data_IF_669362853799
#
_entry.id   IF_669362853799
#
_cell.length_a   1.000
_cell.length_b   1.000
_cell.length_c   1.000
_cell.angle_alpha   90.00
_cell.angle_beta   90.00
_cell.angle_gamma   90.00
#
_symmetry.space_group_name_H-M   'P 1'
#
loop_
_entity.id
_entity.type
_entity.pdbx_description
1 polymer ?
#
# COMPACT_ATOMS: atom_id res chain seq x y z
N UNK A 1 -1.24 8.38 26.70
CA UNK A 1 0.02 8.31 27.38
C UNK A 1 -0.28 6.98 28.15
N UNK A 2 -1.06 6.57 28.94
CA UNK A 2 -0.84 5.46 29.45
C UNK A 2 -0.72 3.97 29.08
N UNK A 3 -1.17 3.73 27.47
CA UNK A 3 -1.02 2.49 26.63
C UNK A 3 0.47 2.37 26.76
N UNK A 4 1.75 3.25 26.92
CA UNK A 4 2.92 2.45 26.18
C UNK A 4 3.70 2.65 27.02
N UNK A 5 2.76 2.42 28.60
CA UNK A 5 3.68 2.45 29.56
C UNK A 5 3.58 0.68 29.73
N UNK A 6 3.12 0.16 29.30
CA UNK A 6 3.29 -1.41 29.27
C UNK A 6 4.20 -2.09 28.53
N UNK A 7 5.39 -1.24 27.87
CA UNK A 7 6.59 -1.46 27.66
C UNK A 7 7.47 -1.29 28.59
N UNK A 8 7.20 -1.05 29.69
CA UNK A 8 8.12 -1.25 31.13
C UNK A 8 8.32 -2.89 30.99
N UNK A 9 10.04 -2.87 31.35
CA UNK A 9 11.02 -2.00 31.68
C UNK A 9 11.92 -1.31 30.45
N UNK A 10 11.20 -1.89 29.35
CA UNK A 10 12.59 -1.34 27.71
C UNK A 10 12.10 -0.19 27.77
N UNK A 11 11.49 0.91 28.38
CA UNK A 11 11.77 2.16 28.10
C UNK A 11 12.99 2.80 28.60
N UNK A 12 13.14 4.12 27.55
CA UNK A 12 14.93 4.51 28.23
C UNK A 12 14.77 5.44 29.54
N UNK A 13 13.04 6.14 29.22
CA UNK A 13 13.21 6.39 30.45
C UNK A 13 13.02 6.05 32.09
N UNK A 14 12.83 4.89 32.18
CA UNK A 14 12.41 3.49 32.86
C UNK A 14 13.58 3.06 33.18
N UNK A 15 14.61 3.12 32.23
CA UNK A 15 16.15 2.29 32.51
C UNK A 15 17.18 3.37 32.85
N UNK A 16 16.97 4.55 32.36
CA UNK A 16 17.66 5.76 32.41
C UNK A 16 17.24 5.96 34.53
N UNK A 17 15.87 5.88 34.55
CA UNK A 17 16.00 6.13 36.40
C UNK A 17 16.05 4.72 36.91
N UNK A 18 16.51 3.82 36.69
CA UNK A 18 16.57 2.58 37.39
C UNK A 18 18.35 2.79 37.31
N UNK A 19 19.02 3.13 36.56
CA UNK A 19 20.69 2.84 36.60
C UNK A 19 21.05 3.86 37.44
N UNK A 20 20.13 5.46 37.45
CA UNK A 20 20.88 6.72 38.15
C UNK A 20 20.74 5.77 39.83
N UNK A 21 19.98 5.15 39.65
CA UNK A 21 19.18 5.01 41.38
C UNK A 21 18.29 6.40 42.13
N UNK A 22 17.32 6.03 42.58
CA UNK A 22 16.29 6.70 43.43
C UNK A 22 17.03 7.75 44.44
N UNK A 23 18.48 8.59 44.25
CA UNK A 23 19.02 9.33 44.96
C UNK A 23 18.67 10.88 44.78
N UNK A 24 18.63 11.22 43.16
CA UNK A 24 18.25 12.82 43.20
C UNK A 24 16.88 12.83 42.89
N UNK A 25 16.23 12.93 43.85
CA UNK A 25 14.20 13.43 43.26
C UNK A 25 14.52 14.51 41.96
N UNK A 26 15.62 15.14 41.84
CA UNK A 26 15.56 16.38 41.07
C UNK A 26 15.59 15.94 39.81
N UNK A 27 15.92 14.64 39.43
CA UNK A 27 16.81 14.52 37.72
C UNK A 27 15.79 13.64 37.24
N UNK A 28 14.38 12.77 38.03
CA UNK A 28 13.91 11.90 37.12
C UNK A 28 13.34 12.29 35.80
N UNK A 29 13.61 11.56 35.48
CA UNK A 29 13.44 11.78 33.42
C UNK A 29 12.22 11.20 33.46
N UNK A 30 11.37 12.25 32.78
CA UNK A 30 9.73 11.81 32.80
C UNK A 30 9.54 12.52 31.46
N UNK A 31 8.74 11.79 30.68
CA UNK A 31 8.69 11.88 29.04
C UNK A 31 6.89 12.01 29.30
N UNK A 32 6.15 12.52 30.17
CA UNK A 32 4.97 12.55 30.47
C UNK A 32 4.33 13.62 29.66
N UNK A 33 3.57 13.08 28.24
CA UNK A 33 3.27 14.10 27.40
C UNK A 33 1.80 15.04 28.08
N UNK A 34 1.68 16.19 27.78
CA UNK A 34 0.19 16.55 28.41
C UNK A 34 -0.42 17.20 27.18
N UNK A 35 -1.69 17.54 27.11
CA UNK A 35 -2.17 18.15 25.82
C UNK A 35 -2.39 19.30 26.21
N UNK A 36 -2.15 20.24 25.08
CA UNK A 36 -1.94 21.77 25.18
C UNK A 36 -3.60 22.79 24.71
N UNK A 37 -4.00 22.02 23.51
CA UNK A 37 -4.91 21.63 23.60
C UNK A 37 -6.27 21.50 24.68
N UNK A 38 -7.57 22.77 24.46
CA UNK A 38 -8.54 22.14 25.60
C UNK A 38 -9.69 21.55 24.59
N UNK A 39 -9.50 20.87 24.04
CA UNK A 39 -11.38 20.43 23.41
C UNK A 39 -10.68 18.43 23.55
N UNK A 40 -11.52 17.88 23.59
CA UNK A 40 -11.71 16.39 23.74
C UNK A 40 -11.46 15.64 22.51
N UNK A 41 -10.14 15.25 21.99
CA UNK A 41 -10.31 14.31 20.95
C UNK A 41 -11.31 13.23 21.07
N UNK A 42 -12.01 12.91 19.85
CA UNK A 42 -12.89 11.85 19.75
C UNK A 42 -12.15 10.79 19.83
N UNK A 43 -13.06 9.49 20.21
CA UNK A 43 -11.91 8.22 19.97
C UNK A 43 -13.41 7.16 19.63
N UNK A 44 -13.39 6.34 18.45
CA UNK A 44 -14.55 5.50 18.16
C UNK A 44 -14.13 4.46 17.19
N UNK A 45 -14.80 3.35 17.56
CA UNK A 45 -14.80 2.03 17.25
C UNK A 45 -15.70 1.51 15.79
N UNK A 46 -15.80 1.15 14.76
CA UNK A 46 -15.94 0.63 13.91
C UNK A 46 -15.88 -1.12 13.92
N UNK A 47 -17.04 -1.82 14.05
CA UNK A 47 -17.23 -3.20 14.56
C UNK A 47 -17.72 -3.76 13.01
N UNK A 48 -16.83 -4.22 12.19
CA UNK A 48 -17.67 -4.84 11.04
C UNK A 48 -17.77 -6.26 11.49
N UNK A 49 -18.89 -6.85 10.52
CA UNK A 49 -19.26 -8.33 10.78
C UNK A 49 -18.00 -9.04 9.92
N UNK A 50 -17.25 -8.79 8.86
CA UNK A 50 -16.38 -9.33 7.60
C UNK A 50 -15.38 -8.49 7.74
N UNK A 51 -14.68 -8.63 6.92
CA UNK A 51 -13.61 -7.34 6.12
C UNK A 51 -14.70 -6.78 5.41
N UNK A 52 -15.18 -7.15 4.14
CA UNK A 52 -16.00 -6.35 3.25
C UNK A 52 -16.63 -4.98 4.29
N UNK A 53 -17.63 -5.88 5.43
CA UNK A 53 -18.52 -4.55 5.92
C UNK A 53 -17.42 -3.71 6.87
N UNK A 54 -16.05 -4.48 7.48
CA UNK A 54 -15.10 -3.18 7.79
C UNK A 54 -14.87 -2.16 7.20
N UNK A 55 -14.40 -2.88 5.76
CA UNK A 55 -13.72 -1.67 4.94
C UNK A 55 -15.10 -0.58 4.33
N UNK A 56 -16.01 -1.35 4.10
CA UNK A 56 -17.40 -0.61 4.06
C UNK A 56 -17.57 1.03 4.67
N UNK A 57 -17.85 0.07 6.40
CA UNK A 57 -18.28 1.37 7.42
C UNK A 57 -16.72 2.33 7.71
N UNK A 58 -15.78 1.99 7.64
CA UNK A 58 -14.94 3.13 7.28
C UNK A 58 -15.05 4.34 6.15
N UNK A 59 -15.23 3.58 5.01
CA UNK A 59 -15.56 4.82 4.06
C UNK A 59 -16.72 5.13 3.86
N UNK A 60 -17.88 4.86 4.27
CA UNK A 60 -19.19 5.41 4.54
C UNK A 60 -19.45 6.33 5.85
N UNK A 61 -17.87 6.21 6.89
CA UNK A 61 -17.88 7.25 7.59
C UNK A 61 -16.82 8.35 7.17
N UNK A 62 -16.29 7.80 6.29
CA UNK A 62 -15.57 9.09 5.86
C UNK A 62 -16.15 9.76 5.08
N UNK A 63 -17.28 9.52 3.91
CA UNK A 63 -17.83 10.25 3.52
C UNK A 63 -18.73 11.30 4.39
N UNK A 64 -19.61 10.66 5.67
CA UNK A 64 -20.34 11.31 6.21
C UNK A 64 -19.84 12.29 6.94
N UNK A 65 -18.29 12.11 7.41
CA UNK A 65 -17.63 13.46 8.03
C UNK A 65 -17.25 14.62 7.17
N UNK A 66 -16.70 14.09 5.77
CA UNK A 66 -17.04 15.22 4.72
C UNK A 66 -18.26 15.78 4.16
N UNK A 67 -19.43 15.38 4.75
CA UNK A 67 -20.54 15.99 4.12
C UNK A 67 -21.17 16.94 5.63
N UNK A 68 -20.85 16.14 7.18
CA UNK A 68 -20.90 17.25 8.09
C UNK A 68 -19.99 18.31 8.34
N UNK A 69 -18.34 18.13 8.17
CA UNK A 69 -17.74 19.07 8.24
C UNK A 69 -16.99 19.45 7.11
N UNK A 70 -18.01 20.59 6.36
CA UNK A 70 -17.63 21.19 4.75
C UNK A 70 -16.38 22.04 4.87
N UNK A 71 -15.65 22.26 6.13
CA UNK A 71 -14.26 22.84 6.38
C UNK A 71 -12.91 22.11 5.82
N UNK A 72 -13.05 20.68 5.63
CA UNK A 72 -12.63 19.62 6.03
C UNK A 72 -12.05 18.91 4.29
N UNK A 73 -10.34 19.44 4.24
CA UNK A 73 -10.12 18.51 3.06
C UNK A 73 -10.01 17.04 3.32
N UNK A 74 -10.03 16.68 1.85
CA UNK A 74 -9.96 15.06 1.70
C UNK A 74 -8.06 14.63 1.85
N UNK A 75 -7.56 16.19 2.26
CA UNK A 75 -6.10 15.82 2.73
C UNK A 75 -6.24 15.65 4.69
N UNK A 76 -6.92 15.72 4.95
CA UNK A 76 -7.24 15.61 6.52
C UNK A 76 -7.42 14.22 7.15
N UNK A 77 -7.95 13.43 5.97
CA UNK A 77 -8.29 12.32 6.52
C UNK A 77 -7.01 11.04 6.09
N UNK A 78 -6.91 10.23 7.06
CA UNK A 78 -5.64 9.31 7.01
C UNK A 78 -5.96 7.94 6.97
N UNK A 79 -6.16 6.54 6.06
CA UNK A 79 -6.06 4.86 6.74
C UNK A 79 -4.84 4.60 7.14
N UNK A 80 -4.73 4.03 7.93
CA UNK A 80 -3.23 3.53 8.47
C UNK A 80 -3.47 2.15 9.08
N UNK A 81 -2.37 1.52 7.54
CA UNK A 81 -2.94 -0.14 7.57
C UNK A 81 -1.37 -0.58 8.27
N UNK A 82 -1.32 -1.80 8.83
CA UNK A 82 0.06 -2.37 9.68
C UNK A 82 0.23 -2.93 7.85
N UNK A 83 -0.05 -2.92 7.17
CA UNK A 83 0.66 -4.14 6.01
C UNK A 83 0.05 -3.48 5.05
N UNK A 84 1.04 -3.47 3.20
CA UNK A 84 0.54 -2.95 2.37
C UNK A 84 -0.56 -3.52 1.61
N UNK A 85 -1.00 -5.01 1.56
CA UNK A 85 -1.56 -5.52 1.27
C UNK A 85 -2.81 -5.51 1.87
N UNK A 86 -3.32 -4.86 2.60
CA UNK A 86 -4.63 -4.79 3.10
C UNK A 86 -4.81 -3.18 2.99
N UNK A 87 -3.97 -1.97 2.66
CA UNK A 87 -4.68 -1.38 2.03
C UNK A 87 -5.26 -0.99 0.31
N UNK A 88 -4.85 -2.35 -0.39
CA UNK A 88 -5.34 -2.43 -1.42
C UNK A 88 -6.95 -2.73 -1.41
N UNK A 89 -7.56 -3.54 -0.44
CA UNK A 89 -9.10 -3.52 -0.13
C UNK A 89 -9.71 -2.19 0.13
N UNK A 90 -9.16 -1.17 1.21
CA UNK A 90 -9.51 0.21 1.26
C UNK A 90 -9.70 1.24 -0.18
N UNK A 91 -8.17 1.15 -0.63
CA UNK A 91 -8.40 1.61 -2.33
C UNK A 91 -9.39 1.05 -3.18
N UNK A 92 -9.55 -0.58 -3.40
CA UNK A 92 -10.77 -0.51 -3.90
C UNK A 92 -12.48 -0.45 -3.21
N UNK A 93 -11.96 0.17 -2.43
CA UNK A 93 -13.75 0.37 -2.10
C UNK A 93 -13.44 2.01 -2.14
N UNK A 94 -12.84 2.62 -1.94
CA UNK A 94 -13.21 4.01 -2.41
C UNK A 94 -12.75 4.08 -3.93
N UNK A 95 -12.22 3.25 -4.70
CA UNK A 95 -12.71 3.26 -6.45
C UNK A 95 -14.26 3.08 -6.15
N UNK A 96 -15.07 2.15 -5.73
CA UNK A 96 -16.26 1.83 -6.05
C UNK A 96 -16.62 3.11 -5.08
N UNK A 97 -16.69 4.01 -4.30
CA UNK A 97 -17.41 4.68 -3.53
C UNK A 97 -17.25 6.58 -4.85
N UNK A 98 -16.39 6.08 -5.54
CA UNK A 98 -15.50 7.18 -6.21
C UNK A 98 -14.95 8.38 -5.45
N UNK A 99 -14.96 8.30 -4.48
CA UNK A 99 -13.70 9.19 -3.48
C UNK A 99 -12.11 9.40 -3.94
N UNK A 100 -11.37 10.62 -4.14
CA UNK A 100 -10.37 10.30 -3.87
C UNK A 100 -9.29 10.26 -3.16
N UNK A 101 -8.32 9.20 -3.60
CA UNK A 101 -7.23 8.69 -2.31
C UNK A 101 -5.80 8.64 -3.40
N UNK A 102 -4.95 8.68 -2.27
CA UNK A 102 -3.59 8.16 -2.66
C UNK A 102 -3.31 7.10 -1.91
N UNK A 103 -2.46 6.45 -2.69
CA UNK A 103 -1.94 4.57 -1.65
C UNK A 103 -0.43 5.23 -1.60
N UNK A 104 0.13 5.55 -0.47
CA UNK A 104 1.63 6.10 -0.16
C UNK A 104 2.04 5.13 0.31
N UNK A 105 2.57 3.70 -0.24
CA UNK A 105 3.50 2.82 -0.28
C UNK A 105 4.84 3.24 -0.30
N UNK A 106 5.57 2.88 0.82
CA UNK A 106 6.84 2.99 1.01
C UNK A 106 7.90 2.32 -0.22
N UNK A 107 7.01 1.97 -0.55
CA UNK A 107 7.88 0.03 -1.49
C UNK A 107 7.49 -0.53 -2.78
N UNK A 108 8.27 -0.98 -3.83
CA UNK A 108 7.58 -1.53 -4.50
C UNK A 108 7.81 -0.22 -5.93
N UNK A 109 8.52 0.58 -6.28
CA UNK A 109 8.58 1.35 -7.29
C UNK A 109 9.15 0.25 -8.67
N UNK A 110 9.89 -0.38 -7.85
CA UNK A 110 9.93 -0.89 -9.34
C UNK A 110 9.59 -2.41 -9.58
N UNK A 111 8.55 -2.70 -8.96
CA UNK A 111 7.48 -3.76 -8.89
C UNK A 111 6.68 -2.78 -9.96
N UNK A 112 6.63 -1.43 -10.06
CA UNK A 112 5.30 -1.00 -10.72
C UNK A 112 5.24 -1.57 -12.36
N UNK A 113 3.53 -1.47 -13.35
CA UNK A 113 4.31 -1.99 -14.57
C UNK A 113 4.93 -1.04 -15.40
N UNK A 114 4.47 0.85 -15.24
CA UNK A 114 4.93 1.33 -16.05
C UNK A 114 6.80 1.47 -15.96
N UNK A 115 7.20 1.48 -14.52
CA UNK A 115 8.83 1.44 -14.05
C UNK A 115 9.59 -0.20 -14.24
N UNK A 116 8.76 -1.34 -14.55
CA UNK A 116 9.21 -2.49 -14.94
C UNK A 116 9.77 -2.04 -16.81
N UNK A 117 8.21 -1.68 -17.08
CA UNK A 117 8.47 -1.09 -19.02
C UNK A 117 9.80 -0.41 -19.37
N UNK A 118 9.86 0.40 -18.38
CA UNK A 118 11.61 1.67 -18.44
C UNK A 118 12.59 0.72 -18.51
N UNK A 119 12.64 -0.14 -17.24
CA UNK A 119 13.86 -0.69 -16.71
C UNK A 119 14.44 -2.04 -18.08
N UNK A 120 13.28 -2.49 -18.66
CA UNK A 120 13.38 -3.20 -19.84
C UNK A 120 13.53 -2.69 -20.65
N UNK A 121 13.23 -1.50 -21.59
CA UNK A 121 13.65 -0.87 -22.53
C UNK A 121 15.32 -0.87 -21.63
N UNK A 122 15.36 0.00 -21.18
CA UNK A 122 17.03 0.24 -20.55
C UNK A 122 17.99 -0.71 -21.02
N UNK A 123 17.21 -2.38 -20.11
CA UNK A 123 17.75 -3.37 -20.34
C UNK A 123 18.32 -3.90 -22.08
N UNK A 124 17.60 -3.47 -23.23
CA UNK A 124 17.60 -3.99 -24.13
C UNK A 124 18.56 -3.01 -24.89
N UNK A 125 18.71 -1.94 -24.35
CA UNK A 125 19.72 -1.02 -24.77
C UNK A 125 21.02 -1.36 -24.26
N UNK A 126 21.37 -1.90 -23.43
CA UNK A 126 22.94 -2.67 -22.61
C UNK A 126 22.57 -4.48 -23.19
N UNK A 127 21.83 -4.95 -23.74
CA UNK A 127 21.80 -6.48 -23.90
C UNK A 127 20.22 -6.42 -24.86
N UNK A 128 21.15 -6.57 -26.13
CA UNK A 128 20.08 -7.28 -27.31
C UNK A 128 19.46 -8.61 -26.92
N UNK A 129 20.29 -9.78 -26.35
CA UNK A 129 19.99 -11.00 -25.95
C UNK A 129 18.99 -11.29 -25.34
N UNK A 130 18.46 -10.18 -23.90
CA UNK A 130 17.37 -9.98 -23.49
C UNK A 130 15.91 -10.51 -24.09
N UNK A 131 15.97 -11.37 -24.46
CA UNK A 131 14.44 -12.12 -24.87
C UNK A 131 12.85 -11.54 -24.19
N UNK A 132 13.41 -11.42 -22.81
CA UNK A 132 12.14 -11.12 -21.64
C UNK A 132 12.32 -9.79 -21.81
N UNK A 133 12.79 -8.93 -21.64
CA UNK A 133 12.84 -7.51 -21.89
C UNK A 133 12.56 -6.81 -23.27
N UNK A 134 12.70 -8.08 -24.25
CA UNK A 134 12.36 -7.28 -25.64
C UNK A 134 10.78 -7.53 -25.83
N UNK A 135 10.21 -8.91 -25.36
CA UNK A 135 9.19 -9.15 -25.50
C UNK A 135 8.48 -8.47 -24.76
N UNK A 136 8.67 -7.89 -23.35
CA UNK A 136 7.75 -6.52 -22.57
C UNK A 136 7.68 -5.69 -23.81
N UNK A 137 8.80 -4.76 -24.51
CA UNK A 137 8.71 -3.88 -25.17
C UNK A 137 7.82 -4.07 -26.32
N UNK A 138 7.68 -5.14 -27.24
CA UNK A 138 7.06 -5.49 -28.04
C UNK A 138 5.58 -5.55 -27.49
N UNK A 139 4.83 -6.14 -26.56
CA UNK A 139 3.83 -6.35 -25.98
C UNK A 139 3.63 -4.66 -25.16
N UNK A 140 4.23 -3.75 -25.89
CA UNK A 140 3.44 -2.05 -25.34
C UNK A 140 2.58 -1.74 -26.26
N UNK A 141 1.21 -1.58 -26.09
CA UNK A 141 0.44 -0.50 -26.76
C UNK A 141 1.11 0.08 -27.82
N UNK A 142 1.79 0.95 -27.59
CA UNK A 142 2.22 2.40 -28.42
C UNK A 142 2.50 1.37 -29.73
N UNK A 143 3.24 0.41 -29.58
CA UNK A 143 3.40 -0.51 -31.20
C UNK A 143 2.58 -1.17 -31.58
N UNK A 144 1.29 -1.47 -30.73
CA UNK A 144 0.14 -2.20 -31.44
C UNK A 144 0.42 -3.33 -32.33
N UNK A 145 1.22 -4.48 -31.61
CA UNK A 145 1.48 -5.91 -31.82
C UNK A 145 0.29 -6.60 -31.27
N UNK A 146 -0.12 -7.64 -31.97
CA UNK A 146 -0.95 -8.60 -32.36
C UNK A 146 -0.65 -9.58 -30.74
N UNK A 147 -1.36 -10.51 -30.44
CA UNK A 147 -1.04 -11.50 -29.63
C UNK A 147 -0.29 -12.80 -30.30
N UNK A 148 -1.12 -12.90 -31.58
CA UNK A 148 -0.84 -13.78 -33.18
C UNK A 148 0.79 -13.08 -33.59
N UNK A 149 1.03 -12.14 -33.85
CA UNK A 149 2.45 -12.11 -33.75
C UNK A 149 3.32 -12.00 -32.91
N UNK A 150 3.29 -11.40 -31.45
CA UNK A 150 3.86 -12.06 -30.88
C UNK A 150 4.73 -13.42 -30.34
N UNK A 151 3.41 -14.25 -30.71
CA UNK A 151 3.38 -15.43 -30.83
C UNK A 151 3.89 -16.53 -31.77
N UNK A 152 4.07 -15.41 -33.01
CA UNK A 152 5.07 -15.96 -34.18
C UNK A 152 6.54 -15.69 -34.21
N UNK A 153 6.56 -14.36 -33.56
CA UNK A 153 8.58 -13.85 -33.08
C UNK A 153 8.77 -14.82 -32.26
N UNK A 154 7.93 -15.33 -30.92
CA UNK A 154 8.72 -16.43 -30.16
C UNK A 154 8.65 -17.40 -30.82
N UNK A 155 7.95 -17.93 -31.77
CA UNK A 155 8.24 -19.07 -32.47
C UNK A 155 9.62 -19.12 -33.07
N UNK A 156 9.37 -17.93 -34.24
CA UNK A 156 10.75 -17.89 -34.90
C UNK A 156 12.06 -17.98 -34.09
N UNK A 157 12.09 -17.36 -33.15
CA UNK A 157 12.62 -17.61 -31.77
C UNK A 157 13.24 -18.82 -31.26
N UNK A 158 12.43 -19.82 -31.05
CA UNK A 158 12.90 -20.84 -30.40
C UNK A 158 13.43 -21.79 -32.05
N UNK A 159 12.65 -21.73 -32.69
CA UNK A 159 13.06 -22.68 -34.08
C UNK A 159 14.83 -22.31 -34.72
N UNK A 160 15.14 -21.41 -34.14
CA UNK A 160 16.56 -21.11 -34.51
C UNK A 160 17.41 -20.90 -33.54
N UNK A 161 16.61 -20.77 -32.30
CA UNK A 161 17.81 -20.29 -31.03
C UNK A 161 17.89 -19.31 -31.47
N UNK A 162 17.30 -18.28 -31.47
CA UNK A 162 17.78 -16.78 -31.94
C UNK A 162 16.79 -15.92 -30.51
N UNK A 163 17.71 -14.75 -30.15
CA UNK A 163 16.91 -13.61 -29.65
C UNK A 163 16.14 -12.73 -30.33
N UNK A 164 14.92 -12.50 -29.48
CA UNK A 164 13.47 -11.81 -30.05
C UNK A 164 14.45 -10.91 -30.87
N UNK A 165 14.97 -9.78 -30.44
CA UNK A 165 16.15 -9.17 -31.47
C UNK A 165 16.39 -9.43 -32.39
N UNK A 166 16.82 -10.44 -32.78
CA UNK A 166 17.66 -11.15 -33.75
C UNK A 166 16.60 -12.02 -34.79
N UNK A 167 15.67 -11.77 -34.50
CA UNK A 167 14.58 -12.60 -35.34
C UNK A 167 13.80 -11.22 -35.71
N UNK A 168 13.96 -9.78 -35.15
CA UNK A 168 12.98 -9.03 -35.46
C UNK A 168 13.99 -8.40 -36.57
N UNK A 169 15.27 -8.04 -36.68
CA UNK A 169 16.75 -7.77 -37.26
C UNK A 169 15.80 -8.46 -38.40
N UNK A 170 16.30 -10.04 -38.66
CA UNK A 170 16.16 -10.95 -40.01
C UNK A 170 14.70 -10.95 -40.40
N UNK A 171 13.64 -9.96 -39.95
CA UNK A 171 12.57 -10.12 -39.88
C UNK A 171 11.92 -9.75 -41.88
N UNK A 172 12.76 -9.06 -42.14
CA UNK A 172 12.77 -8.59 -43.58
C UNK A 172 11.53 -9.58 -44.94
N UNK A 173 10.56 -9.46 -44.92
CA UNK A 173 10.61 -9.94 -46.02
C UNK A 173 9.44 -11.64 -45.53
N UNK A 174 9.60 -11.50 -44.40
CA UNK A 174 9.12 -12.67 -43.54
C UNK A 174 7.74 -12.14 -42.62
N UNK A 175 7.19 -11.26 -42.72
CA UNK A 175 6.26 -10.81 -42.27
C UNK A 175 5.38 -10.13 -42.66
N UNK A 176 4.06 -9.81 -43.01
CA UNK A 176 3.29 -8.88 -43.69
C UNK A 176 3.62 -6.97 -43.61
N UNK A 177 3.57 -6.68 -44.80
CA UNK A 177 3.92 -5.20 -45.04
C UNK A 177 3.69 -4.24 -43.14
N UNK A 178 2.66 -4.61 -42.96
CA UNK A 178 2.29 -3.91 -41.71
C UNK A 178 3.07 -3.63 -40.28
N UNK A 179 3.27 -5.43 -40.17
CA UNK A 179 4.00 -5.82 -38.77
C UNK A 179 5.08 -5.14 -39.41
N UNK A 180 5.84 -5.45 -40.63
CA UNK A 180 7.18 -4.93 -40.83
C UNK A 180 7.62 -3.87 -40.34
N UNK A 181 6.31 -2.69 -40.98
CA UNK A 181 6.58 -1.04 -40.20
C UNK A 181 6.32 -0.98 -39.12
N UNK A 182 5.96 -1.95 -38.11
CA UNK A 182 6.25 -1.53 -36.79
C UNK A 182 7.68 -2.37 -36.34
N UNK A 183 7.65 -3.26 -36.91
CA UNK A 183 9.30 -3.88 -36.49
C UNK A 183 10.21 -2.59 -36.52
N UNK A 184 9.96 -2.19 -37.90
CA UNK A 184 11.06 -1.47 -38.33
C UNK A 184 10.25 -0.05 -37.17
N UNK A 185 9.96 0.62 -36.90
CA UNK A 185 9.77 1.53 -35.51
C UNK A 185 10.40 1.39 -34.32
N UNK A 186 9.95 0.11 -33.56
CA UNK A 186 11.02 -0.58 -32.81
C UNK A 186 12.50 -0.58 -32.96
N UNK A 187 12.94 -1.01 -34.36
CA UNK A 187 14.32 -1.43 -34.51
C UNK A 187 15.12 0.18 -34.22
N UNK A 188 14.63 1.23 -35.53
CA UNK A 188 15.05 2.02 -35.47
C UNK A 188 14.94 3.21 -33.90
N UNK A 189 14.37 2.73 -33.22
CA UNK A 189 14.30 3.76 -31.67
C UNK A 189 15.58 2.65 -30.84
N UNK A 190 15.32 1.33 -30.87
CA UNK A 190 16.56 0.55 -30.00
C UNK A 190 17.65 1.28 -30.77
N UNK A 191 17.76 0.97 -32.15
CA UNK A 191 19.36 1.77 -32.26
C UNK A 191 20.03 3.13 -32.05
N UNK A 192 18.66 3.90 -32.41
CA UNK A 192 18.95 5.38 -32.34
C UNK A 192 19.20 5.84 -30.80
N UNK A 193 18.31 4.73 -30.11
CA UNK A 193 18.77 4.97 -28.28
C UNK A 193 20.32 4.43 -27.60
N UNK A 194 20.54 3.19 -28.56
CA UNK A 194 21.94 2.80 -28.31
C UNK A 194 23.05 3.36 -28.73
N UNK A 195 23.06 3.94 -30.06
CA UNK A 195 23.98 4.90 -30.01
C UNK A 195 24.29 6.06 -29.40
N UNK A 196 22.71 6.84 -28.57
CA UNK A 196 22.82 7.59 -28.15
C UNK A 196 23.48 7.38 -26.13
N UNK A 197 22.90 6.43 -26.15
CA UNK A 197 23.32 6.00 -24.42
C UNK A 197 25.01 5.65 -24.19
N UNK A 198 25.86 5.96 -25.40
CA UNK A 198 27.15 5.76 -25.28
C UNK A 198 27.79 7.58 -24.74
N UNK A 199 26.98 8.85 -25.38
CA UNK A 199 26.79 9.54 -24.96
C UNK A 199 26.44 10.69 -23.65
N UNK A 200 24.79 9.93 -23.76
CA UNK A 200 23.97 10.83 -22.61
C UNK A 200 23.73 9.58 -21.31
N UNK A 201 23.32 10.04 -20.22
CA UNK A 201 23.12 9.13 -19.25
C UNK A 201 21.67 8.56 -18.83
N UNK A 202 21.53 8.16 -18.11
CA UNK A 202 20.26 7.05 -17.96
C UNK A 202 19.23 8.04 -18.13
N UNK A 203 19.60 9.06 -17.35
CA UNK A 203 18.28 9.84 -17.48
C UNK A 203 17.67 10.57 -18.66
N UNK A 204 18.62 11.27 -19.62
CA UNK A 204 18.19 11.35 -20.77
C UNK A 204 17.81 10.53 -22.16
N UNK A 205 18.17 9.11 -21.71
CA UNK A 205 17.76 7.89 -22.36
C UNK A 205 16.50 7.84 -21.90
N UNK A 206 16.19 7.67 -20.62
CA UNK A 206 14.77 7.24 -20.31
C UNK A 206 13.57 8.56 -20.75
N UNK A 207 13.72 10.04 -20.82
CA UNK A 207 13.35 11.11 -21.41
C UNK A 207 12.99 10.60 -22.76
N UNK A 208 14.39 10.36 -23.31
CA UNK A 208 14.23 10.05 -25.17
C UNK A 208 12.90 9.06 -25.54
N UNK A 209 13.35 7.38 -24.67
CA UNK A 209 12.11 6.91 -24.64
C UNK A 209 10.95 7.31 -24.48
N UNK A 210 10.72 7.84 -23.55
CA UNK A 210 8.92 7.84 -22.95
C UNK A 210 8.44 8.82 -23.85
N UNK A 211 9.04 10.24 -24.55
CA UNK A 211 8.80 11.37 -25.85
C UNK A 211 8.73 10.52 -27.09
N UNK A 212 9.91 10.28 -27.46
CA UNK A 212 9.82 9.34 -28.91
C UNK A 212 9.16 8.50 -29.40
N UNK A 213 9.25 7.33 -28.04
CA UNK A 213 8.25 6.39 -28.67
C UNK A 213 6.98 6.37 -28.51
N UNK A 214 6.06 7.77 -28.12
CA UNK A 214 5.08 7.42 -27.90
C UNK A 214 4.42 7.45 -26.60
N UNK A 215 5.42 6.84 -25.38
CA UNK A 215 4.31 6.41 -24.60
C UNK A 215 3.71 7.56 -23.43
N UNK A 216 4.21 8.56 -23.25
CA UNK A 216 3.82 9.52 -22.33
C UNK A 216 2.45 10.10 -23.27
N UNK A 217 2.40 9.89 -24.19
CA UNK A 217 1.07 10.53 -25.23
C UNK A 217 0.15 9.46 -24.62
N UNK A 218 0.60 7.98 -24.45
CA UNK A 218 -0.60 6.90 -24.75
C UNK A 218 -0.88 7.02 -23.16
N UNK A 219 0.02 7.66 -21.95
CA UNK A 219 0.23 7.50 -20.62
C UNK A 219 -1.19 8.64 -20.43
N UNK A 220 -0.69 10.01 -21.33
CA UNK A 220 -1.98 10.90 -21.58
C UNK A 220 -3.38 10.79 -21.69
N UNK A 221 -3.74 9.58 -22.72
CA UNK A 221 -4.87 9.02 -22.94
C UNK A 221 -5.84 8.77 -22.13
N UNK A 222 -4.97 7.77 -21.10
CA UNK A 222 -5.73 6.79 -19.99
C UNK A 222 -6.60 7.63 -19.11
N UNK A 223 -7.47 7.16 -18.08
CA UNK A 223 -8.19 7.91 -17.14
C UNK A 223 -7.06 8.40 -16.34
N UNK A 224 -7.87 9.79 -15.80
CA UNK A 224 -6.84 10.53 -14.99
C UNK A 224 -6.54 10.28 -14.01
N UNK A 225 -7.21 9.35 -13.34
CA UNK A 225 -6.20 8.91 -11.86
C UNK A 225 -5.11 7.95 -12.31
N UNK A 226 -5.44 6.79 -13.45
CA UNK A 226 -4.36 6.19 -13.91
C UNK A 226 -3.32 7.08 -14.36
N UNK A 227 -3.14 7.89 -15.36
CA UNK A 227 -2.73 8.55 -15.63
C UNK A 227 -1.62 9.69 -14.92
N UNK A 228 -2.27 10.11 -13.76
CA UNK A 228 -1.80 10.89 -12.48
C UNK A 228 -0.57 9.88 -11.86
N UNK A 229 -1.11 8.46 -11.85
CA UNK A 229 -0.33 7.84 -10.94
C UNK A 229 0.90 7.21 -11.72
N UNK A 230 0.88 6.72 -13.11
CA UNK A 230 1.99 6.52 -13.51
C UNK A 230 3.06 7.96 -13.53
N UNK A 231 2.64 9.21 -13.99
CA UNK A 231 2.91 9.96 -14.23
C UNK A 231 3.88 10.33 -12.76
N UNK A 232 3.21 9.84 -11.26
CA UNK A 232 3.86 10.02 -10.29
C UNK A 232 4.86 9.25 -10.24
N UNK A 233 4.81 8.17 -10.78
CA UNK A 233 5.77 6.80 -10.86
C UNK A 233 7.31 6.76 -11.20
N UNK A 234 6.84 7.78 -12.20
CA UNK A 234 8.01 8.26 -13.92
C UNK A 234 9.19 9.03 -12.84
N UNK A 235 8.36 10.38 -12.44
CA UNK A 235 8.96 11.13 -11.91
C UNK A 235 9.99 10.78 -10.19
N UNK A 236 9.26 9.58 -9.67
CA UNK A 236 10.19 9.12 -8.63
C UNK A 236 11.41 8.28 -9.05
N UNK A 237 10.97 7.73 -10.67
CA UNK A 237 11.94 6.76 -11.03
C UNK A 237 13.15 7.54 -11.62
N UNK A 238 12.93 8.57 -12.49
CA UNK A 238 13.66 9.45 -12.84
C UNK A 238 14.46 10.40 -11.47
N UNK A 239 13.96 10.24 -10.48
CA UNK A 239 14.36 11.32 -9.56
C UNK A 239 15.44 10.64 -8.86
N UNK A 240 15.16 8.93 -8.41
CA UNK A 240 16.28 7.97 -8.38
C UNK A 240 17.20 7.76 -9.38
N UNK A 241 17.12 7.94 -10.59
CA UNK A 241 18.20 8.21 -11.47
C UNK A 241 19.28 9.46 -11.74
N UNK A 242 18.77 10.51 -11.38
CA UNK A 242 19.26 11.89 -10.73
C UNK A 242 20.00 11.65 -9.94
N UNK A 243 19.84 10.84 -8.82
CA UNK A 243 20.45 10.43 -7.66
C UNK A 243 21.70 9.68 -7.82
N UNK A 244 21.68 8.32 -8.72
CA UNK A 244 22.79 7.96 -8.94
C UNK A 244 23.57 8.98 -9.93
N UNK A 245 22.90 9.57 -10.74
CA UNK A 245 24.16 10.23 -11.63
C UNK A 245 24.87 11.48 -10.50
N UNK A 246 24.64 11.96 -9.91
CA UNK A 246 24.70 12.47 -9.02
C UNK A 246 25.82 12.00 -7.95
N UNK A 247 25.62 10.63 -7.60
CA UNK A 247 25.91 10.06 -6.49
C UNK A 247 27.76 9.34 -7.16
N UNK A 248 27.44 8.93 -8.77
CA UNK A 248 28.30 8.20 -9.26
C UNK A 248 29.30 8.94 -10.50
N UNK A 249 30.51 8.46 -10.83
CA UNK A 249 30.82 9.22 -11.70
C UNK A 249 30.81 8.29 -13.19
N UNK A 250 30.38 7.38 -13.17
CA UNK A 250 29.77 6.48 -14.31
C UNK A 250 28.54 6.67 -14.71
N UNK A 251 28.00 7.41 -15.37
CA UNK A 251 26.45 8.00 -15.81
C UNK A 251 25.64 6.63 -16.94
N UNK A 252 26.75 5.55 -16.95
CA UNK A 252 26.06 5.06 -17.94
C UNK A 252 24.72 4.84 -17.96
N UNK A 253 24.04 3.82 -18.62
CA UNK A 253 22.95 2.84 -18.72
C UNK A 253 23.11 1.95 -17.93
N UNK A 254 24.37 1.18 -18.65
CA UNK A 254 24.47 -0.03 -17.91
C UNK A 254 24.85 -0.37 -16.27
N UNK A 255 25.67 1.14 -15.85
CA UNK A 255 26.08 1.10 -14.49
C UNK A 255 25.00 1.41 -13.73
N UNK A 256 24.36 2.43 -13.91
CA UNK A 256 22.76 2.60 -13.79
C UNK A 256 22.30 0.79 -13.87
N UNK A 257 22.28 0.20 -14.35
CA UNK A 257 21.06 -0.93 -14.56
C UNK A 257 22.33 -2.06 -13.34
N UNK A 258 23.49 -2.27 -13.37
CA UNK A 258 24.15 -2.98 -12.35
C UNK A 258 23.88 -2.33 -11.06
N UNK A 259 23.76 -1.13 -10.66
CA UNK A 259 23.12 -0.68 -9.26
C UNK A 259 21.45 -1.20 -8.88
N UNK A 260 20.92 -0.54 -9.89
CA UNK A 260 19.55 -1.15 -9.86
C UNK A 260 18.79 -2.81 -9.50
N UNK A 261 19.81 -3.35 -10.40
CA UNK A 261 19.83 -5.14 -9.97
C UNK A 261 20.41 -5.46 -8.66
N UNK A 262 21.50 -4.56 -8.54
CA UNK A 262 22.20 -4.94 -6.78
C UNK A 262 21.09 -4.49 -5.69
N UNK A 263 20.59 -3.54 -5.88
CA UNK A 263 19.34 -2.81 -5.09
C UNK A 263 18.04 -4.13 -4.94
N UNK A 264 17.68 -4.37 -6.27
CA UNK A 264 16.21 -5.81 -6.09
C UNK A 264 17.25 -7.11 -5.48
N UNK A 265 17.91 -7.37 -6.03
CA UNK A 265 18.77 -8.73 -5.74
C UNK A 265 19.13 -8.64 -3.75
N UNK A 266 19.33 -7.22 -3.13
CA UNK A 266 19.31 -7.18 -1.96
C UNK A 266 17.74 -7.12 -1.36
N UNK A 267 17.29 -7.33 -1.88
CA UNK A 267 15.69 -7.17 -2.14
C UNK A 267 15.29 -5.43 -1.39
N UNK A 268 15.26 -4.81 -1.84
CA UNK A 268 15.29 -3.11 -2.31
C UNK A 268 13.92 -3.38 -3.63
N UNK A 269 12.56 -2.80 -2.96
CA UNK A 269 11.77 -2.87 -3.98
C UNK A 269 11.71 -1.20 -4.87
N UNK A 270 12.53 -0.21 -4.44
CA UNK A 270 12.51 0.76 -4.40
C UNK A 270 11.78 1.66 -4.18
N UNK A 271 12.58 2.89 -3.16
CA UNK A 271 11.54 3.94 -2.14
C UNK A 271 10.25 4.51 -3.15
N UNK A 272 9.12 4.77 -2.67
CA UNK A 272 8.08 5.98 -3.29
C UNK A 272 8.34 6.89 -2.21
N UNK A 273 9.10 7.77 -2.78
CA UNK A 273 9.19 9.47 -1.93
C UNK A 273 7.91 9.89 -2.91
N UNK A 274 6.76 9.90 -1.53
CA UNK A 274 5.60 10.96 -2.37
C UNK A 274 5.76 12.03 -1.58
N UNK A 275 5.89 13.14 -2.28
CA UNK A 275 5.52 14.57 -1.53
C UNK A 275 3.94 14.51 -1.24
N UNK A 276 3.54 14.34 -0.28
CA UNK A 276 2.31 14.44 0.58
C UNK A 276 1.39 15.60 0.48
N UNK A 277 1.84 17.01 0.27
CA UNK A 277 1.07 18.26 -0.03
C UNK A 277 1.26 18.26 -1.46
N UNK A 278 2.24 17.32 -2.61
CA UNK A 278 1.80 18.04 -3.87
C UNK A 278 0.92 17.02 -4.55
N UNK A 279 0.02 17.47 -4.69
CA UNK A 279 -1.49 16.89 -5.56
C UNK A 279 -2.42 17.50 -5.72
N UNK A 280 -3.68 16.72 -6.24
CA UNK A 280 -4.93 17.13 -6.26
C UNK A 280 -5.20 16.85 -4.41
N UNK A 281 -6.48 17.69 -3.81
CA UNK A 281 -7.01 17.17 -2.55
C UNK A 281 -7.59 15.19 -2.68
N UNK A 282 -6.83 14.45 -1.97
CA UNK A 282 -6.99 12.98 -1.77
C UNK A 282 -6.89 12.53 -0.42
N UNK A 283 -7.51 11.54 -0.14
CA UNK A 283 -7.74 10.72 0.91
C UNK A 283 -5.98 10.09 1.41
N UNK A 284 -5.35 10.04 1.99
CA UNK A 284 -4.33 9.56 2.54
C UNK A 284 -4.42 7.70 2.98
N UNK A 285 -4.26 6.96 2.15
CA UNK A 285 -3.46 5.56 2.59
C UNK A 285 -2.32 5.30 2.57
N UNK A 286 -1.79 4.81 3.82
CA UNK A 286 -0.45 4.51 4.19
C UNK A 286 -0.24 3.82 5.04
N UNK A 287 1.09 2.68 5.24
CA UNK A 287 1.67 1.94 6.75
C UNK A 287 1.60 3.12 7.79
N UNK A 288 1.47 2.18 9.04
CA UNK A 288 1.64 3.23 10.18
C UNK A 288 3.04 3.55 10.52
N UNK A 289 4.18 2.87 9.52
CA UNK A 289 5.28 3.13 9.23
C UNK A 289 5.39 4.31 8.59
N UNK A 290 4.79 4.50 7.39
CA UNK A 290 5.05 5.39 6.60
C UNK A 290 4.33 6.55 7.40
N UNK A 291 3.64 6.77 8.30
CA UNK A 291 2.62 7.68 9.14
C UNK A 291 4.06 8.57 9.77
N UNK A 292 4.96 8.15 9.97
CA UNK A 292 5.83 8.02 11.29
C UNK A 292 6.14 10.10 10.72
N UNK A 293 5.82 10.87 11.54
CA UNK A 293 6.61 12.40 11.29
C UNK A 293 5.32 13.03 10.96
N UNK A 294 4.31 12.25 10.19
CA UNK A 294 2.95 13.24 9.75
C UNK A 294 1.78 13.25 10.65
N UNK A 295 0.98 13.95 10.24
CA UNK A 295 -0.05 14.06 11.57
C UNK A 295 -1.11 14.86 10.53
N UNK A 296 -2.71 14.08 10.69
CA UNK A 296 -4.02 14.65 10.37
C UNK A 296 -5.06 14.44 11.20
N UNK A 297 -6.21 15.20 10.74
CA UNK A 297 -7.45 15.82 11.82
C UNK A 297 -8.33 14.37 12.13
N UNK A 298 -8.33 13.99 11.22
CA UNK A 298 -9.24 12.37 11.26
C UNK A 298 -8.02 11.12 10.96
N UNK A 299 -8.33 10.26 11.47
CA UNK A 299 -6.99 9.37 11.42
C UNK A 299 -7.88 7.79 11.59
N UNK A 300 -7.98 6.97 10.61
CA UNK A 300 -8.20 5.36 10.98
C UNK A 300 -7.40 4.46 10.54
N UNK A 301 -7.24 3.72 12.41
CA UNK A 301 -6.38 2.72 12.60
C UNK A 301 -7.04 1.48 12.34
N UNK A 302 -6.80 0.45 10.97
CA UNK A 302 -7.69 -0.47 10.50
C UNK A 302 -6.78 -1.58 10.24
N UNK A 303 -7.97 -3.09 10.59
CA UNK A 303 -7.62 -4.38 10.64
C UNK A 303 -6.84 -4.98 11.98
N UNK A 304 -7.16 -3.83 13.11
CA UNK A 304 -7.01 -4.07 14.61
C UNK A 304 -7.48 -5.60 14.81
N UNK A 305 -6.73 -6.73 14.88
CA UNK A 305 -7.12 -8.10 14.78
C UNK A 305 -5.58 -8.41 15.23
N UNK A 306 -5.95 -9.52 16.06
CA UNK A 306 -4.71 -10.57 16.25
C UNK A 306 -4.16 -11.10 15.46
N UNK A 307 -2.80 -11.15 15.36
CA UNK A 307 -1.90 -11.54 14.72
C UNK A 307 -1.91 -10.80 13.21
N UNK A 308 -2.36 -9.79 12.96
CA UNK A 308 -2.28 -8.36 11.97
C UNK A 308 -1.54 -7.49 12.48
N UNK A 309 -2.38 -6.95 13.67
CA UNK A 309 -1.75 -6.15 14.24
C UNK A 309 -2.27 -6.25 15.70
N UNK A 310 -1.44 -7.04 16.58
CA UNK A 310 0.14 -6.72 16.38
C UNK A 310 0.36 -7.80 15.38
N UNK A 311 1.11 -7.73 14.32
CA UNK A 311 2.10 -8.86 13.13
C UNK A 311 2.22 -10.53 13.76
N UNK A 312 2.44 -11.35 13.17
CA UNK A 312 3.60 -13.07 14.26
C UNK A 312 5.12 -12.18 13.36
N UNK A 313 5.17 -12.31 14.55
CA UNK A 313 7.00 -12.13 14.80
C UNK A 313 7.70 -13.42 13.48
N UNK A 314 8.02 -12.69 12.51
CA UNK A 314 8.96 -13.60 11.42
C UNK A 314 10.21 -13.69 11.89
N UNK A 315 10.63 -14.82 12.44
CA UNK A 315 12.13 -14.97 12.67
C UNK A 315 12.39 -14.76 11.43
N UNK A 316 14.19 -14.33 11.67
CA UNK A 316 15.26 -13.89 11.08
C UNK A 316 15.99 -15.31 10.56
N UNK A 317 15.75 -15.48 9.00
CA UNK A 317 16.71 -16.56 8.56
C UNK A 317 18.06 -16.53 8.72
N UNK A 318 18.74 -15.43 8.98
CA UNK A 318 19.89 -15.46 9.70
C UNK A 318 19.90 -15.19 10.99
N UNK A 319 20.55 -16.11 12.14
CA UNK A 319 20.40 -15.81 13.26
C UNK A 319 22.14 -15.18 13.24
N UNK A 320 22.14 -14.07 14.04
CA UNK A 320 23.43 -13.01 14.46
C UNK A 320 23.66 -13.83 15.59
N UNK A 321 25.17 -14.78 15.72
CA UNK A 321 25.74 -15.22 16.62
C UNK A 321 25.61 -14.02 18.08
N UNK A 322 25.60 -14.77 18.77
CA UNK A 322 25.42 -13.69 20.23
C UNK A 322 26.41 -13.26 20.60
N UNK A 323 28.20 -13.65 20.11
CA UNK A 323 28.85 -12.90 20.32
C UNK A 323 29.38 -11.78 19.44
N UNK A 324 28.27 -11.21 18.08
CA UNK A 324 28.18 -10.02 17.51
C UNK A 324 27.54 -8.80 18.06
N UNK A 325 26.53 -9.46 18.63
CA UNK A 325 26.01 -8.71 19.59
C UNK A 325 26.35 -7.34 20.62
N UNK A 326 26.39 -6.32 20.24
CA UNK A 326 27.33 -5.65 21.17
C UNK A 326 26.05 -4.71 22.13
N UNK A 327 24.98 -5.16 21.80
CA UNK A 327 23.79 -4.32 22.36
C UNK A 327 23.11 -4.94 23.67
N UNK A 328 22.79 -4.44 24.71
CA UNK A 328 22.38 -5.02 25.66
C UNK A 328 20.66 -5.52 25.01
N UNK A 329 20.42 -6.87 24.40
CA UNK A 329 19.15 -7.63 24.33
C UNK A 329 18.15 -7.06 25.50
N UNK A 330 16.65 -6.48 24.99
CA UNK A 330 15.83 -6.40 25.39
C UNK A 330 15.20 -7.48 26.48
N UNK A 331 14.72 -7.62 27.53
CA UNK A 331 14.11 -8.99 27.88
C UNK A 331 12.76 -8.69 27.91
N UNK A 332 12.51 -9.50 26.98
CA UNK A 332 10.82 -9.93 26.93
C UNK A 332 10.66 -10.72 25.08
N UNK A 333 9.44 -10.21 24.83
CA UNK A 333 8.90 -10.34 23.37
C UNK A 333 8.94 -8.68 22.85
N UNK A 334 10.56 -8.63 22.29
CA UNK A 334 10.92 -7.47 21.71
C UNK A 334 10.01 -7.13 20.39
N UNK A 335 9.80 -8.18 20.04
CA UNK A 335 8.96 -7.67 18.62
C UNK A 335 7.40 -7.37 18.85
N UNK A 336 6.80 -7.88 20.15
CA UNK A 336 5.63 -7.42 20.33
C UNK A 336 5.47 -5.91 21.29
N UNK A 337 6.66 -5.32 21.43
CA UNK A 337 7.25 -4.18 22.38
C UNK A 337 7.47 -3.12 21.49
N UNK A 338 8.03 -3.42 20.11
CA UNK A 338 7.83 -2.76 18.73
C UNK A 338 6.47 -2.71 18.47
N UNK A 339 5.96 -3.39 18.03
CA UNK A 339 4.43 -3.68 17.07
C UNK A 339 3.44 -2.52 18.08
N UNK A 340 3.31 -2.75 19.75
CA UNK A 340 3.28 -1.48 20.75
C UNK A 340 3.53 -0.44 20.70
N UNK A 341 4.72 -0.28 20.07
CA UNK A 341 5.51 1.75 19.57
C UNK A 341 4.96 2.15 18.34
N UNK A 342 4.79 1.25 17.22
CA UNK A 342 3.76 1.20 16.36
C UNK A 342 2.54 1.68 16.21
N UNK A 343 1.68 1.11 17.29
CA UNK A 343 0.38 1.20 17.31
C UNK A 343 0.63 2.61 18.08
N UNK A 344 1.29 3.31 18.82
CA UNK A 344 0.96 3.88 19.59
C UNK A 344 1.70 5.50 18.88
N UNK A 345 2.42 4.82 17.98
CA UNK A 345 2.63 6.34 16.89
C UNK A 345 1.85 6.40 15.92
N UNK A 346 0.84 5.39 15.63
CA UNK A 346 -0.17 5.39 15.08
C UNK A 346 -1.49 6.40 15.57
N UNK A 347 -1.65 5.83 16.88
CA UNK A 347 -2.53 7.05 17.76
C UNK A 347 -2.01 8.52 17.52
N UNK A 348 -1.36 8.72 17.89
CA UNK A 348 -0.89 9.97 18.29
C UNK A 348 -0.26 10.47 16.42
N UNK A 349 -0.63 9.95 15.24
CA UNK A 349 -0.67 10.52 14.30
C UNK A 349 -2.38 11.55 13.74
N UNK A 350 -3.13 11.11 14.96
CA UNK A 350 -4.44 11.87 15.22
C UNK A 350 -4.67 13.25 15.63
N UNK A 351 -4.81 14.51 14.91
CA UNK A 351 -5.33 15.76 15.89
C UNK A 351 -6.64 15.96 16.45
N UNK A 352 -7.63 15.34 15.86
CA UNK A 352 -9.25 15.60 16.57
C UNK A 352 -9.72 13.90 16.98
N UNK A 353 -10.05 13.35 15.91
CA UNK A 353 -10.56 12.26 15.69
C UNK A 353 -9.87 10.86 15.46
N UNK A 354 -10.31 10.02 16.45
CA UNK A 354 -9.20 8.86 15.98
C UNK A 354 -9.96 7.45 15.88
N UNK A 355 -10.22 6.94 14.58
CA UNK A 355 -11.66 5.54 14.72
C UNK A 355 -10.21 4.62 14.48
N UNK A 356 -10.82 3.40 15.45
CA UNK A 356 -10.16 1.90 15.39
C UNK A 356 -11.34 1.18 14.68
N UNK A 357 -10.90 0.38 13.64
CA UNK A 357 -11.94 -0.87 12.96
C UNK A 357 -10.98 -1.73 13.19
N UNK A 358 -12.15 -2.79 13.04
CA UNK A 358 -12.07 -4.16 13.35
C UNK A 358 -13.05 -5.13 12.91
N UNK A 359 -12.70 -6.72 12.46
CA UNK A 359 -13.91 -7.30 12.08
C UNK A 359 -13.24 -8.61 12.62
N UNK A 360 -14.68 -9.96 12.94
CA UNK A 360 -14.11 -11.51 13.20
C UNK A 360 -14.02 -11.79 12.06
N UNK A 361 -14.56 -11.87 10.77
CA UNK A 361 -13.95 -12.82 9.41
C UNK A 361 -13.24 -11.66 8.95
N UNK A 362 -12.19 -12.47 7.95
CA UNK A 362 -11.17 -11.96 7.04
C UNK A 362 -11.11 -12.95 5.80
N UNK A 363 -11.52 -14.04 6.01
CA UNK A 363 -12.25 -15.22 4.96
C UNK A 363 -11.33 -16.38 5.19
N UNK A 364 -10.54 -16.41 6.41
CA UNK A 364 -9.91 -17.49 6.67
C UNK A 364 -10.47 -18.66 7.41
N UNK A 365 -9.81 -19.51 7.76
CA UNK A 365 -10.29 -20.78 8.66
C UNK A 365 -11.04 -20.73 9.96
N UNK A 366 -10.50 -19.77 10.35
CA UNK A 366 -11.36 -19.56 11.85
C UNK A 366 -11.77 -17.93 11.81
N UNK A 367 -12.36 -17.50 12.89
CA UNK A 367 -12.79 -15.94 13.32
C UNK A 367 -11.76 -15.65 13.76
N UNK A 368 -11.26 -14.59 13.59
CA UNK A 368 -10.03 -13.63 14.55
C UNK A 368 -10.40 -13.04 15.51
N UNK A 369 -9.90 -12.86 16.74
CA UNK A 369 -10.02 -11.76 18.35
C UNK A 369 -9.28 -11.06 17.73
N UNK A 370 -10.38 -9.45 18.25
CA UNK A 370 -9.85 -8.55 18.53
C UNK A 370 -8.19 -7.87 18.76
N UNK A 371 -8.28 -7.06 18.35
CA UNK A 371 -5.94 -6.79 18.59
C UNK A 371 -6.03 -6.80 20.40
N UNK A 372 -4.92 -7.29 20.98
CA UNK A 372 -4.74 -7.04 22.20
C UNK A 372 -4.75 -5.43 22.45
N UNK A 373 -4.04 -4.57 21.77
CA UNK A 373 -4.57 -3.01 22.05
C UNK A 373 -5.23 -2.51 22.03
N UNK A 374 -6.30 -2.92 21.47
CA UNK A 374 -8.27 -2.31 21.64
C UNK A 374 -8.36 -2.50 23.16
N UNK A 375 -8.00 -4.07 23.65
CA UNK A 375 -8.36 -4.32 24.99
C UNK A 375 -6.86 -3.43 25.95
N UNK A 376 -5.88 -3.22 25.32
CA UNK A 376 -4.70 -2.73 26.34
C UNK A 376 -4.82 -1.10 26.83
N UNK A 377 -5.90 -0.54 25.78
CA UNK A 377 -6.32 0.59 25.71
C UNK A 377 -7.37 0.96 26.13
N UNK A 378 -8.06 -0.06 27.07
CA UNK A 378 -9.77 -0.40 27.61
C UNK A 378 -10.86 0.33 26.78
N UNK A 379 -10.60 -0.21 25.28
CA UNK A 379 -11.27 0.85 24.35
C UNK A 379 -12.50 -0.53 24.30
N UNK A 380 -12.07 -1.79 24.75
CA UNK A 380 -12.77 -3.31 24.51
C UNK A 380 -12.90 -3.62 25.39
N UNK A 381 -13.31 -4.14 25.98
CA UNK A 381 -13.62 -4.74 27.36
C UNK A 381 -13.22 -5.94 27.56
N UNK A 382 -12.19 -6.46 28.90
CA UNK A 382 -11.54 -7.12 28.69
C UNK A 382 -11.99 -8.73 28.96
N UNK A 383 -11.55 -9.64 27.50
CA UNK A 383 -11.78 -11.11 27.36
C UNK A 383 -13.33 -11.73 27.83
N UNK A 384 -13.81 -11.31 29.52
CA UNK A 384 -15.14 -12.22 30.33
C UNK A 384 -16.71 -11.80 28.83
N UNK A 385 -16.95 -11.20 28.33
CA UNK A 385 -18.18 -11.02 27.85
C UNK A 385 -18.05 -11.16 26.37
N UNK A 386 -16.42 -11.15 25.32
CA UNK A 386 -16.53 -11.38 23.78
C UNK A 386 -16.30 -12.61 24.08
N UNK A 387 -15.89 -13.35 24.70
CA UNK A 387 -15.65 -14.71 24.65
C UNK A 387 -17.02 -15.45 24.58
N UNK A 388 -18.30 -15.22 25.37
CA UNK A 388 -19.41 -15.49 25.37
C UNK A 388 -20.07 -15.03 24.47
N UNK A 389 -19.75 -14.00 23.52
CA UNK A 389 -19.95 -13.39 22.51
C UNK A 389 -19.95 -14.05 21.56
N UNK A 390 -18.57 -14.53 21.11
CA UNK A 390 -17.89 -15.08 19.94
C UNK A 390 -18.62 -16.53 19.62
N UNK A 391 -18.37 -17.49 21.36
CA UNK A 391 -19.07 -18.68 21.21
C UNK A 391 -20.16 -18.33 20.55
N UNK A 392 -21.40 -18.00 21.23
CA UNK A 392 -22.58 -17.90 21.04
C UNK A 392 -22.84 -17.13 19.67
N UNK A 393 -22.04 -16.53 19.15
CA UNK A 393 -22.26 -16.91 17.54
C UNK A 393 -21.47 -17.92 16.44
N UNK A 394 -20.63 -18.44 17.19
CA UNK A 394 -20.06 -19.87 16.29
C UNK A 394 -21.22 -20.54 16.47
N UNK A 395 -21.83 -21.35 17.69
CA UNK A 395 -22.87 -22.14 18.19
C UNK A 395 -24.34 -21.52 17.02
N UNK A 396 -24.63 -20.70 17.14
CA UNK A 396 -25.88 -20.19 15.95
C UNK A 396 -26.03 -20.30 14.78
N UNK A 397 -24.38 -20.58 14.16
CA UNK A 397 -24.29 -20.79 12.94
C UNK A 397 -23.78 -22.37 12.64
N UNK A 398 -23.97 -22.72 13.33
CA UNK A 398 -24.01 -24.32 13.62
C UNK A 398 -25.47 -25.06 13.80
N UNK A 399 -26.00 -24.33 14.20
CA UNK A 399 -27.50 -25.51 14.28
C UNK A 399 -28.76 -24.88 13.38
N UNK A 400 -28.63 -23.89 11.84
CA UNK A 400 -29.23 -23.70 11.44
C UNK A 400 -29.17 -23.59 9.96
N UNK A 401 -29.27 -25.03 9.96
CA UNK A 401 -29.58 -26.07 8.48
C UNK A 401 -30.22 -26.95 8.84
N UNK A 402 -31.85 -26.43 8.91
CA UNK A 402 -32.81 -26.80 8.50
C UNK A 402 -33.76 -26.36 8.88
N UNK A 403 -35.18 -26.29 8.17
CA UNK A 403 -36.38 -25.15 8.08
C UNK A 403 -36.66 -23.60 8.07
N UNK A 404 -37.52 -23.46 7.22
CA UNK A 404 -37.87 -22.47 5.94
C UNK A 404 -38.53 -21.34 7.20
N UNK A 405 -38.91 -20.48 6.64
CA UNK A 405 -40.00 -19.42 6.38
C UNK A 405 -40.17 -18.44 7.45
N UNK A 406 -40.38 -17.12 7.13
CA UNK A 406 -41.16 -16.03 7.98
C UNK A 406 -40.17 -15.37 8.97
N UNK A 407 -40.01 -14.03 7.90
CA UNK A 407 -40.00 -12.88 8.82
C UNK A 407 -40.20 -12.68 9.99
N UNK A 408 -39.50 -12.13 11.08
CA UNK A 408 -39.47 -11.32 12.05
C UNK A 408 -38.19 -10.59 12.05
N UNK A 409 -38.82 -9.34 12.11
CA UNK A 409 -37.79 -7.82 12.56
C UNK A 409 -37.22 -8.28 14.05
N UNK A 410 -35.86 -7.87 14.40
CA UNK A 410 -35.45 -7.52 15.65
C UNK A 410 -35.10 -6.28 16.00
N UNK A 411 -35.43 -5.47 16.35
CA UNK A 411 -34.71 -4.22 16.75
C UNK A 411 -33.59 -4.10 17.97
N UNK A 412 -32.19 -4.05 17.49
CA UNK A 412 -31.49 -3.86 18.47
C UNK A 412 -31.38 -2.04 19.02
N UNK A 413 -31.02 -2.49 20.33
CA UNK A 413 -31.09 -1.25 21.10
C UNK A 413 -29.58 -0.78 21.10
N UNK A 414 -29.29 0.63 20.16
CA UNK A 414 -28.47 1.65 20.24
C UNK A 414 -28.30 2.24 21.54
N UNK A 415 -27.20 1.76 22.43
CA UNK A 415 -26.88 2.83 23.05
C UNK A 415 -26.02 4.41 23.44
N UNK A 416 -27.07 4.78 22.71
CA UNK A 416 -26.61 6.16 22.60
C UNK A 416 -26.60 6.85 23.82
N UNK A 417 -25.33 7.84 24.58
CA UNK A 417 -25.12 8.68 24.96
C UNK A 417 -25.93 9.68 24.55
N UNK A 418 -27.17 9.67 24.70
CA UNK A 418 -27.47 11.32 23.96
C UNK A 418 -27.45 12.41 24.84
N UNK A 419 -27.22 13.27 24.24
CA UNK A 419 -27.85 14.97 24.56
C UNK A 419 -28.61 15.05 22.97
N UNK A 420 -29.83 15.75 23.73
CA UNK A 420 -31.48 15.59 22.67
C UNK A 420 -30.91 17.06 21.72
N UNK A 421 -31.54 16.64 19.91
CA UNK A 421 -32.67 17.49 19.83
C UNK A 421 -32.97 16.70 17.96
N UNK A 422 -33.92 17.01 17.78
CA UNK A 422 -34.91 16.25 16.94
C UNK A 422 -34.22 16.22 15.12
N UNK A 423 -33.99 15.67 14.53
CA UNK A 423 -34.42 15.65 13.43
C UNK A 423 -34.76 14.24 11.98
N UNK A 424 -35.63 13.75 12.38
CA UNK A 424 -35.86 12.56 11.41
C UNK A 424 -35.86 12.69 9.81
N UNK A 425 -34.50 12.43 8.68
CA UNK A 425 -35.10 12.14 7.51
C UNK A 425 -34.52 11.29 6.89
N UNK A 426 -35.68 10.95 6.12
CA UNK A 426 -35.61 9.47 5.52
C UNK A 426 -34.54 9.51 4.28
N UNK A 427 -33.53 8.38 4.13
CA UNK A 427 -32.77 8.43 2.95
C UNK A 427 -32.97 7.31 2.23
N UNK A 428 -33.82 6.76 1.56
CA UNK A 428 -33.75 5.75 0.65
C UNK A 428 -32.38 5.79 -0.29
N UNK A 429 -31.63 4.77 -0.36
CA UNK A 429 -30.64 4.47 -1.44
C UNK A 429 -31.13 3.43 -2.09
N UNK A 430 -31.29 3.05 -3.36
CA UNK A 430 -31.70 2.20 -4.31
C UNK A 430 -30.77 1.04 -4.04
N UNK A 431 -31.36 -0.50 -3.83
CA UNK A 431 -30.39 -1.60 -4.26
C UNK A 431 -30.29 -1.88 -5.65
N UNK A 432 -29.06 -2.12 -5.48
CA UNK A 432 -28.75 -3.04 -7.26
C UNK A 432 -27.60 -3.71 -6.70
N UNK A 433 -28.30 -5.13 -6.38
CA UNK A 433 -27.29 -5.73 -7.11
C UNK A 433 -28.87 -6.93 -7.65
N UNK A 434 -28.40 -7.59 -9.09
CA UNK A 434 -29.09 -8.42 -9.34
C UNK A 434 -28.22 -9.22 -10.70
N UNK A 435 -27.52 -10.17 -10.33
CA UNK A 435 -26.61 -10.88 -11.12
C UNK A 435 -27.58 -11.70 -12.15
N UNK A 436 -28.04 -11.52 -13.08
CA UNK A 436 -28.64 -12.39 -14.23
C UNK A 436 -27.06 -12.76 -15.39
N UNK A 437 -27.10 -14.34 -15.06
CA UNK A 437 -26.26 -15.20 -15.86
C UNK A 437 -27.24 -15.57 -17.00
N UNK A 438 -26.97 -15.33 -18.44
CA UNK A 438 -27.39 -16.13 -19.31
C UNK A 438 -27.77 -15.30 -20.10
N UNK A 439 -27.79 -15.40 -21.68
CA UNK A 439 -27.32 -16.44 -22.61
C UNK A 439 -27.28 -16.26 -23.92
N UNK A 440 -26.52 -16.42 -24.69
CA UNK A 440 -26.57 -17.10 -26.49
C UNK A 440 -27.63 -15.70 -27.31
N UNK A 441 -26.91 -14.80 -27.50
CA UNK A 441 -27.07 -14.71 -29.39
C UNK A 441 -26.33 -13.94 -29.94
#
# INVERSE_FOLDING_TARGET
>A
YDFIKQNNPNRLEYQLNKEQGIKNKEQKFTKKLKAEGGDEGIIEIIEGKDLQDEVRQVVEKIADLKIKDKEVSWNDFAILVRANKSANDFCNALDIAGLPYQFLSSRGLYAKPIIIDVISYLKMLDDYHESIAAYRILNLPIFNFSYRELVNFNYAANKKAWSLFTVLRDAHGKFGIEVQKKINIVLRLIEKHTASAREKNATEIIISFLNESGYLKYLAKQEDRKSREAIQYLNQFMKRAQEFEAANDDKSVKAFLLELQMEIDAGEEGSLSVDIESGPEAIKIMTVHGAKGLEFKYVFITNLVDKRFPTIERREQILIPDALIKEILPKGDIHLEEERRLFYVAMTRSCEHLYFSWAPDYGGQRIKKPSRFLIECDIIPKSTELSKKALRLGEQTGEKKNKNSEDKGLDFIVKEKKIENNGKINISIPPYFSYTIGGFL
#
